data_IF_076465875916
#
_entry.id   IF_076465875916
#
_cell.length_a   1.000
_cell.length_b   1.000
_cell.length_c   1.000
_cell.angle_alpha   90.00
_cell.angle_beta   90.00
_cell.angle_gamma   90.00
#
_symmetry.space_group_name_H-M   'P 1'
#
loop_
_entity.id
_entity.type
_entity.pdbx_description
1 polymer ?
#
# COMPACT_ATOMS: atom_id res chain seq x y z
N UNK A 1 33.29 23.23 -8.22
CA UNK A 1 32.18 23.02 -6.98
C UNK A 1 31.97 23.42 -6.08
N UNK A 2 31.38 24.57 -5.50
CA UNK A 2 32.02 25.10 -4.24
C UNK A 2 31.86 23.38 -2.54
N UNK A 3 32.62 24.32 -2.36
CA UNK A 3 33.09 23.03 -1.00
C UNK A 3 32.84 23.72 0.35
N UNK A 4 32.90 22.66 1.42
CA UNK A 4 32.99 23.39 3.20
C UNK A 4 33.87 24.29 3.17
N UNK A 5 35.05 23.79 2.37
CA UNK A 5 36.29 24.83 2.93
C UNK A 5 36.45 25.99 2.14
N UNK A 6 35.49 26.77 0.82
CA UNK A 6 35.27 27.75 0.66
C UNK A 6 34.75 28.45 1.14
N UNK A 7 33.90 28.10 2.13
CA UNK A 7 32.76 28.85 3.43
C UNK A 7 33.46 28.87 4.35
N UNK A 8 34.68 28.38 4.94
CA UNK A 8 35.75 28.06 5.78
C UNK A 8 36.22 29.26 5.54
N UNK A 9 36.89 29.67 4.72
CA UNK A 9 37.69 30.75 4.04
C UNK A 9 37.02 31.66 3.87
N UNK A 10 35.92 31.97 3.35
CA UNK A 10 35.06 33.31 3.77
C UNK A 10 34.78 33.72 5.06
N UNK A 11 34.63 32.62 5.63
CA UNK A 11 34.18 32.93 6.80
C UNK A 11 35.24 33.06 8.03
N UNK A 12 36.55 32.82 7.51
CA UNK A 12 37.31 32.85 8.51
C UNK A 12 37.15 32.11 9.62
N UNK A 13 37.33 30.76 9.41
CA UNK A 13 36.54 29.91 10.49
C UNK A 13 37.79 28.37 10.13
N UNK A 14 37.21 27.27 10.76
CA UNK A 14 38.23 25.81 10.12
C UNK A 14 36.61 25.35 9.52
N UNK A 15 36.74 24.72 8.68
CA UNK A 15 35.56 23.27 7.76
C UNK A 15 34.63 22.65 9.30
N UNK A 16 35.92 22.58 10.70
CA UNK A 16 34.78 21.84 11.22
C UNK A 16 33.83 22.42 11.95
N UNK A 17 34.43 23.84 11.92
CA UNK A 17 33.31 25.34 12.64
C UNK A 17 31.75 25.07 11.56
N UNK A 18 32.09 25.17 10.26
CA UNK A 18 31.40 25.51 9.69
C UNK A 18 30.51 23.87 9.45
N UNK A 19 31.35 23.06 9.40
CA UNK A 19 30.44 21.66 9.86
C UNK A 19 29.97 21.63 11.11
N UNK A 20 29.87 22.38 11.94
CA UNK A 20 29.11 22.27 13.34
C UNK A 20 27.64 23.06 13.05
N UNK A 21 28.09 24.33 12.38
CA UNK A 21 27.26 25.21 11.89
C UNK A 21 25.93 24.83 10.93
N UNK A 22 26.08 24.23 9.94
CA UNK A 22 25.40 23.97 9.41
C UNK A 22 24.45 22.45 9.41
N UNK A 23 25.30 21.82 10.59
CA UNK A 23 24.38 20.24 11.11
C UNK A 23 24.19 20.82 12.96
N UNK A 24 23.83 21.49 13.18
CA UNK A 24 22.99 22.33 14.48
C UNK A 24 23.82 21.48 15.74
N UNK A 25 24.96 21.59 15.35
CA UNK A 25 26.25 20.86 16.63
C UNK A 25 26.33 22.40 17.71
N UNK A 26 26.35 21.76 19.02
CA UNK A 26 27.03 22.69 19.65
C UNK A 26 27.93 23.10 20.09
N UNK A 27 28.39 24.41 20.31
CA UNK A 27 30.14 24.43 20.76
C UNK A 27 30.04 25.50 19.68
N UNK A 28 29.35 26.27 19.05
CA UNK A 28 29.60 27.67 18.12
C UNK A 28 28.82 28.52 18.73
N UNK A 29 29.63 30.31 18.84
CA UNK A 29 28.94 31.51 19.40
C UNK A 29 28.20 31.94 18.22
N UNK A 30 27.08 32.53 18.54
CA UNK A 30 25.84 32.60 17.90
C UNK A 30 26.68 33.77 16.69
N UNK A 31 27.06 34.70 16.81
CA UNK A 31 27.73 35.38 16.00
C UNK A 31 28.51 34.59 14.91
N UNK A 32 28.96 33.40 15.27
CA UNK A 32 29.83 32.97 13.70
C UNK A 32 28.59 32.18 13.45
N UNK A 33 27.43 31.46 14.06
CA UNK A 33 26.82 30.58 13.23
C UNK A 33 26.22 32.00 12.24
N UNK A 34 25.81 32.87 12.75
CA UNK A 34 25.02 33.84 12.02
C UNK A 34 25.74 34.00 10.32
N UNK A 35 27.19 34.30 10.77
CA UNK A 35 27.86 34.71 9.75
C UNK A 35 28.00 33.70 8.48
N UNK A 36 28.63 32.36 9.39
CA UNK A 36 28.44 31.25 8.01
C UNK A 36 27.40 30.85 7.53
N UNK A 37 26.05 31.21 8.20
CA UNK A 37 24.78 30.88 7.49
C UNK A 37 24.54 31.80 6.35
N UNK A 38 24.89 33.30 6.76
CA UNK A 38 24.84 34.11 5.87
C UNK A 38 25.55 33.96 4.45
N UNK A 39 26.79 33.36 4.63
CA UNK A 39 28.03 33.24 3.41
C UNK A 39 27.34 31.97 2.88
N UNK A 40 26.97 31.14 3.19
CA UNK A 40 26.35 30.17 2.82
C UNK A 40 25.18 30.43 1.99
N UNK A 41 24.54 31.34 2.24
CA UNK A 41 23.29 31.85 1.35
C UNK A 41 23.71 32.23 0.40
N UNK A 42 24.83 33.50 0.60
CA UNK A 42 24.85 34.23 -0.51
C UNK A 42 26.21 33.24 -1.77
N UNK A 43 26.73 32.91 -1.14
CA UNK A 43 27.51 31.37 -2.13
C UNK A 43 26.49 30.61 -2.91
N UNK A 44 25.44 30.44 -2.49
CA UNK A 44 24.29 29.16 -2.92
C UNK A 44 24.84 27.76 -2.57
N UNK A 45 25.22 27.66 -1.52
CA UNK A 45 26.25 26.65 -1.13
C UNK A 45 25.09 25.69 -0.32
N UNK A 46 24.86 24.61 -1.02
CA UNK A 46 23.87 23.06 -0.39
C UNK A 46 24.72 22.13 0.21
N UNK A 47 24.86 21.96 1.62
CA UNK A 47 25.67 20.80 1.63
C UNK A 47 25.55 19.46 1.23
N UNK A 48 26.72 19.16 0.62
CA UNK A 48 26.66 17.74 0.04
C UNK A 48 25.75 16.24 1.12
N UNK A 49 24.40 15.89 0.83
CA UNK A 49 24.12 14.67 1.30
C UNK A 49 24.64 13.87 1.56
N UNK A 50 25.66 13.18 0.53
CA UNK A 50 26.40 12.04 0.88
C UNK A 50 27.63 12.22 1.84
N UNK A 51 27.94 13.48 1.70
CA UNK A 51 29.40 14.29 2.68
C UNK A 51 28.61 14.16 4.07
N UNK A 52 27.58 14.79 4.33
CA UNK A 52 26.44 14.26 5.41
C UNK A 52 26.27 13.19 5.95
N UNK A 53 25.75 12.18 4.89
CA UNK A 53 25.78 10.88 5.44
C UNK A 53 26.74 9.97 5.69
N UNK A 54 27.70 10.15 5.02
CA UNK A 54 28.86 9.23 5.41
C UNK A 54 29.35 9.98 7.16
N UNK A 55 28.99 11.57 7.30
CA UNK A 55 29.13 11.70 8.97
C UNK A 55 28.37 11.33 9.80
N UNK A 56 27.02 11.00 9.83
CA UNK A 56 26.03 11.05 10.39
C UNK A 56 25.45 9.75 10.45
N UNK A 57 26.66 8.46 9.00
CA UNK A 57 25.49 7.17 9.33
C UNK A 57 24.71 7.01 8.63
N UNK A 58 23.65 8.46 8.61
CA UNK A 58 22.07 8.46 7.84
C UNK A 58 22.15 8.73 6.74
N UNK A 59 21.36 8.85 6.09
CA UNK A 59 21.12 9.27 3.94
C UNK A 59 20.17 10.15 4.58
N UNK A 60 18.88 9.66 5.47
CA UNK A 60 18.12 10.56 5.58
C UNK A 60 16.98 10.08 4.00
N UNK A 61 17.10 8.97 3.44
CA UNK A 61 16.62 8.04 2.42
C UNK A 61 16.04 6.84 2.71
N UNK A 62 14.37 7.14 2.37
CA UNK A 62 13.47 5.73 2.67
C UNK A 62 13.43 4.85 1.13
N UNK A 63 13.72 3.85 0.63
CA UNK A 63 13.81 3.17 -0.75
C UNK A 63 12.15 2.64 -0.56
N UNK A 64 11.62 3.02 -1.44
CA UNK A 64 10.35 2.47 -1.34
C UNK A 64 10.28 1.13 -2.54
N UNK A 65 9.83 0.15 -2.51
CA UNK A 65 10.04 -0.73 -3.68
C UNK A 65 8.20 -0.99 -4.06
N UNK A 66 8.17 -1.51 -5.25
CA UNK A 66 6.17 -0.99 -5.54
C UNK A 66 6.67 -2.03 -6.38
N UNK A 67 6.37 -2.86 -6.37
CA UNK A 67 6.34 -4.27 -7.40
C UNK A 67 4.79 -4.48 -8.13
N UNK A 68 4.51 -4.22 -9.36
CA UNK A 68 3.34 -4.09 -9.76
C UNK A 68 3.07 -5.38 -11.04
N UNK A 69 3.20 -6.91 -10.21
CA UNK A 69 2.66 -8.02 -11.00
C UNK A 69 0.96 -7.28 -11.64
N UNK A 70 0.37 -6.69 -10.98
CA UNK A 70 -0.84 -6.42 -11.73
C UNK A 70 -0.60 -5.28 -12.91
N UNK A 71 0.37 -5.23 -13.13
CA UNK A 71 0.56 -3.67 -14.41
C UNK A 71 -0.31 -2.40 -14.26
N UNK A 72 -0.83 -2.67 -12.56
CA UNK A 72 -1.25 -1.20 -12.82
C UNK A 72 -0.68 -0.34 -11.67
N UNK A 73 0.35 -0.85 -11.48
CA UNK A 73 1.59 -0.20 -10.50
C UNK A 73 0.95 1.59 -9.67
N UNK A 74 1.75 2.97 -9.89
CA UNK A 74 1.39 3.61 -9.54
C UNK A 74 0.14 4.29 -10.36
N UNK A 75 -1.19 3.58 -11.01
CA UNK A 75 -2.56 3.62 -11.50
C UNK A 75 -3.24 2.76 -10.40
N UNK A 76 -3.12 2.23 -9.54
CA UNK A 76 -4.03 1.50 -8.56
C UNK A 76 -4.39 2.29 -7.39
N UNK A 77 -5.42 3.09 -7.33
CA UNK A 77 -6.06 4.33 -6.58
C UNK A 77 -6.00 3.98 -4.84
N UNK A 78 -6.43 2.66 -4.57
CA UNK A 78 -5.80 2.13 -3.05
C UNK A 78 -4.77 2.34 -2.98
N UNK A 79 -3.38 2.13 -3.69
CA UNK A 79 -2.29 2.35 -3.22
C UNK A 79 -1.47 3.53 -3.26
N UNK A 80 -2.22 4.27 -4.34
CA UNK A 80 -1.76 5.64 -4.27
C UNK A 80 -2.02 6.62 -3.18
N UNK A 81 -3.51 6.78 -2.48
CA UNK A 81 -3.96 6.85 -1.38
C UNK A 81 -3.16 6.28 0.10
N UNK A 82 -2.70 5.39 0.22
CA UNK A 82 -1.29 4.86 1.18
C UNK A 82 0.15 5.33 0.72
N UNK A 83 0.24 5.41 -1.02
CA UNK A 83 1.55 6.36 -0.48
C UNK A 83 1.42 7.94 -0.46
N UNK A 84 0.29 8.63 -0.58
CA UNK A 84 0.45 10.04 -0.50
C UNK A 84 1.01 10.29 1.36
N UNK A 85 -0.27 9.64 1.94
CA UNK A 85 -0.15 9.54 3.26
C UNK A 85 1.25 9.03 3.96
N UNK A 86 1.82 7.93 3.58
CA UNK A 86 3.31 7.43 3.71
C UNK A 86 4.36 8.71 3.34
N UNK A 87 4.46 9.32 2.34
CA UNK A 87 5.33 10.16 1.70
C UNK A 87 4.90 11.56 2.72
N UNK A 88 3.76 12.22 3.00
CA UNK A 88 3.38 13.64 3.66
C UNK A 88 4.22 12.70 5.17
N UNK A 89 4.13 12.05 5.77
CA UNK A 89 4.41 11.77 7.06
C UNK A 89 6.13 11.49 7.73
N UNK A 90 6.67 11.01 6.29
CA UNK A 90 8.26 10.94 6.33
C UNK A 90 8.70 12.15 5.60
N UNK A 91 8.15 12.88 4.78
CA UNK A 91 8.51 13.95 4.42
C UNK A 91 8.42 14.86 5.84
N UNK A 92 7.76 15.27 6.55
CA UNK A 92 7.58 15.62 7.92
C UNK A 92 8.78 15.58 8.64
N UNK A 93 9.16 14.42 8.77
CA UNK A 93 10.72 13.75 9.66
C UNK A 93 11.88 14.57 9.06
N UNK A 94 11.67 14.48 7.84
CA UNK A 94 12.95 15.11 6.81
C UNK A 94 13.92 14.16 5.91
N UNK A 95 12.86 12.80 5.70
CA UNK A 95 13.17 11.64 4.99
C UNK A 95 13.14 12.12 3.39
N UNK A 96 13.71 11.99 2.54
CA UNK A 96 13.43 11.89 1.26
C UNK A 96 12.95 10.71 0.89
N UNK A 97 12.10 10.09 -0.36
CA UNK A 97 11.68 9.11 -1.29
C UNK A 97 12.62 8.38 -2.28
N UNK A 98 13.07 7.28 -2.40
CA UNK A 98 13.97 6.96 -3.70
C UNK A 98 12.82 5.37 -4.12
N UNK A 99 12.36 5.30 -5.18
CA UNK A 99 11.78 4.55 -5.87
C UNK A 99 12.61 3.45 -6.84
N UNK A 100 12.15 2.25 -6.48
CA UNK A 100 13.45 1.11 -7.10
C UNK A 100 12.53 1.43 -8.04
N UNK A 101 13.11 0.43 -9.37
CA UNK A 101 12.30 -0.06 -10.63
C UNK A 101 12.49 -1.22 -10.31
N UNK A 102 11.59 -2.55 -10.97
CA UNK A 102 11.86 -3.16 -11.10
C UNK A 102 12.48 -4.09 -12.52
N UNK A 103 12.91 -2.76 -13.78
CA UNK A 103 13.01 -3.43 -14.96
C UNK A 103 14.68 -3.04 -14.93
N UNK A 104 15.77 -3.46 -14.87
CA UNK A 104 17.11 -2.76 -15.04
C UNK A 104 17.50 -3.73 -16.11
N UNK A 105 18.33 -3.09 -16.98
CA UNK A 105 18.67 -3.50 -18.06
C UNK A 105 19.73 -4.90 -18.02
N UNK A 106 20.47 -4.15 -17.06
CA UNK A 106 21.83 -5.35 -16.68
C UNK A 106 21.64 -6.81 -16.56
N UNK A 107 20.01 -7.40 -16.25
CA UNK A 107 19.83 -8.84 -15.90
C UNK A 107 20.32 -9.23 -14.54
N UNK A 108 20.98 -7.93 -14.46
CA UNK A 108 21.77 -8.23 -12.48
C UNK A 108 20.41 -9.06 -11.74
N UNK A 109 19.64 -9.75 -11.37
CA UNK A 109 18.73 -9.70 -10.39
C UNK A 109 19.58 -9.21 -8.99
N UNK A 110 19.52 -7.94 -8.29
CA UNK A 110 20.20 -7.54 -7.26
C UNK A 110 18.98 -7.65 -6.26
N UNK A 111 19.18 -8.36 -5.18
CA UNK A 111 18.28 -8.44 -4.25
C UNK A 111 17.52 -7.03 -3.59
N UNK A 112 16.14 -6.92 -3.05
CA UNK A 112 15.93 -5.54 -2.38
C UNK A 112 17.37 -5.43 -1.40
N UNK A 113 17.30 -6.23 -0.89
CA UNK A 113 18.85 -6.15 -0.05
C UNK A 113 19.72 -4.82 -0.27
N UNK A 114 20.27 -5.89 -1.23
CA UNK A 114 21.60 -5.51 -2.33
C UNK A 114 21.58 -3.82 -2.70
N UNK A 115 20.62 -3.68 -3.37
CA UNK A 115 20.03 -2.47 -3.79
C UNK A 115 19.60 -1.17 -2.50
N UNK A 116 19.07 -1.40 -1.67
CA UNK A 116 19.22 -0.68 -0.72
C UNK A 116 20.43 -0.43 0.21
N UNK A 117 20.80 -1.52 0.36
CA UNK A 117 22.78 -0.89 0.58
C UNK A 117 23.05 0.23 -0.22
N UNK A 118 23.46 -0.83 -1.48
CA UNK A 118 23.96 0.53 -3.07
C UNK A 118 23.86 1.98 -2.56
N UNK A 119 22.54 2.12 -2.37
CA UNK A 119 21.87 3.50 -2.65
C UNK A 119 21.81 4.10 -1.04
N UNK A 120 22.73 2.89 0.09
CA UNK A 120 22.29 3.51 1.42
C UNK A 120 21.30 3.93 2.05
N UNK A 121 20.30 3.55 1.68
CA UNK A 121 19.16 3.97 2.24
C UNK A 121 19.10 3.34 3.99
N UNK A 122 17.92 4.47 4.73
CA UNK A 122 17.38 3.86 6.16
C UNK A 122 16.70 2.55 6.56
N UNK A 123 15.82 3.17 5.88
CA UNK A 123 14.45 2.15 5.76
C UNK A 123 14.27 1.94 4.34
N UNK A 124 13.31 1.13 4.62
CA UNK A 124 12.20 -0.09 3.16
C UNK A 124 11.15 0.60 3.43
N UNK A 125 10.06 0.74 2.34
CA UNK A 125 8.55 0.79 2.26
C UNK A 125 8.42 -0.81 1.35
N UNK A 126 7.70 -1.53 1.62
CA UNK A 126 7.19 -2.54 0.48
C UNK A 126 5.95 -2.63 0.06
N UNK A 127 5.15 -2.41 -1.13
CA UNK A 127 3.77 -2.49 -1.46
C UNK A 127 3.63 -3.19 -2.62
N UNK A 128 2.67 -4.07 -2.59
CA UNK A 128 2.49 -5.07 -4.26
C UNK A 128 3.06 -6.23 -4.36
N UNK A 129 3.89 -6.19 -3.35
CA UNK A 129 4.91 -7.22 -3.83
C UNK A 129 4.51 -9.63 -3.34
N UNK A 130 4.13 -10.24 -4.22
CA UNK A 130 3.90 -10.97 -3.65
C UNK A 130 4.55 -11.95 -2.74
N UNK A 131 3.58 -12.72 -2.31
CA UNK A 131 3.92 -13.30 -0.78
C UNK A 131 5.33 -14.48 -1.18
N UNK A 132 5.24 -14.87 -2.90
CA UNK A 132 6.33 -15.85 -3.44
C UNK A 132 7.66 -14.99 -3.78
N UNK A 133 7.88 -13.74 -3.79
CA UNK A 133 9.15 -13.15 -4.16
C UNK A 133 9.85 -13.86 -3.38
N UNK A 134 11.43 -14.19 -4.18
CA UNK A 134 12.18 -14.93 -3.24
C UNK A 134 13.07 -13.70 -2.34
N UNK A 135 13.08 -12.68 -2.69
CA UNK A 135 13.93 -11.14 -2.21
C UNK A 135 13.56 -11.45 -0.44
N UNK A 136 12.41 -12.15 -0.66
CA UNK A 136 11.79 -11.65 1.32
C UNK A 136 12.37 -12.32 2.12
N UNK A 137 13.04 -13.36 2.52
CA UNK A 137 13.84 -13.97 3.09
C UNK A 137 14.75 -13.10 3.26
N UNK A 138 15.46 -12.68 2.71
CA UNK A 138 16.63 -11.71 2.65
C UNK A 138 16.53 -10.53 3.59
N UNK A 139 15.07 -9.92 3.13
CA UNK A 139 14.68 -8.94 3.82
C UNK A 139 14.59 -9.15 5.21
N UNK A 140 13.90 -10.21 5.30
CA UNK A 140 13.16 -10.45 6.72
C UNK A 140 14.83 -10.76 7.41
N UNK A 141 15.75 -11.55 7.41
CA UNK A 141 17.46 -12.17 7.58
C UNK A 141 18.03 -10.45 8.14
N UNK A 142 17.78 -9.73 6.84
CA UNK A 142 18.72 -8.44 7.25
C UNK A 142 17.96 -7.48 8.42
N UNK A 143 19.51 -6.72 8.56
CA UNK A 143 19.26 -5.23 9.78
C UNK A 143 18.23 -4.28 9.25
N UNK A 144 17.85 -4.14 7.98
CA UNK A 144 17.65 -2.75 7.44
C UNK A 144 16.36 -2.80 7.83
N UNK A 145 15.54 -1.49 8.21
CA UNK A 145 14.31 -1.29 8.99
C UNK A 145 13.16 -1.60 7.59
N UNK A 146 12.40 -2.30 7.59
CA UNK A 146 11.58 -2.52 6.50
C UNK A 146 9.76 -2.63 7.16
N UNK A 147 8.92 -1.73 6.65
CA UNK A 147 7.21 -2.02 6.83
C UNK A 147 7.00 -2.07 5.45
N UNK A 148 5.63 -3.51 5.26
CA UNK A 148 5.31 -3.22 4.15
C UNK A 148 3.50 -3.47 4.03
N UNK A 149 3.10 -3.31 3.43
CA UNK A 149 1.78 -2.88 3.17
C UNK A 149 0.92 -4.59 2.78
N UNK A 150 -0.10 -4.58 3.21
CA UNK A 150 -0.57 -5.76 2.68
C UNK A 150 0.09 -7.30 2.36
N UNK A 151 1.05 -7.39 2.99
CA UNK A 151 2.55 -8.24 3.19
C UNK A 151 3.05 -8.87 4.22
N UNK A 152 2.38 -10.02 4.60
CA UNK A 152 2.95 -10.55 5.94
C UNK A 152 3.98 -11.13 6.24
N UNK A 153 4.93 -9.91 6.02
CA UNK A 153 6.37 -9.91 6.20
C UNK A 153 6.83 -9.58 8.07
N UNK A 154 7.23 -10.16 8.28
CA UNK A 154 7.85 -10.58 10.11
C UNK A 154 8.90 -10.38 10.41
N UNK A 155 9.79 -9.97 10.77
CA UNK A 155 11.25 -10.33 11.24
C UNK A 155 11.80 -9.06 12.01
N UNK A 156 12.88 -9.35 12.89
CA UNK A 156 13.54 -8.80 13.73
C UNK A 156 13.36 -6.83 13.43
N UNK A 157 13.99 -6.25 11.87
CA UNK A 157 13.65 -5.72 11.79
C UNK A 157 12.68 -5.03 11.12
N UNK A 158 11.62 -6.01 10.66
CA UNK A 158 10.64 -6.07 9.55
C UNK A 158 9.15 -6.37 9.68
N UNK A 159 8.18 -5.56 9.85
CA UNK A 159 6.89 -5.93 10.11
C UNK A 159 5.82 -5.40 8.79
N UNK A 160 4.36 -5.57 9.04
CA UNK A 160 3.65 -5.35 7.97
C UNK A 160 2.16 -4.34 8.74
N UNK A 161 1.62 -4.05 7.73
CA UNK A 161 0.49 -3.49 8.51
C UNK A 161 -0.75 -3.72 7.37
N UNK A 162 -1.75 -4.22 8.08
CA UNK A 162 -2.58 -4.30 6.67
C UNK A 162 -4.60 -4.23 7.42
N UNK A 163 -5.34 -4.67 6.38
CA UNK A 163 -6.53 -4.19 6.61
C UNK A 163 -6.87 -5.08 7.49
N UNK A 164 -8.13 -5.46 8.43
CA UNK A 164 -9.04 -6.79 8.77
C UNK A 164 -10.03 -7.12 7.46
N UNK A 165 -9.21 -7.72 6.57
CA UNK A 165 -9.56 -7.95 5.16
C UNK A 165 -10.52 -9.55 5.44
N UNK A 166 -10.41 -10.28 6.50
CA UNK A 166 -11.59 -11.29 6.41
C UNK A 166 -12.82 -10.98 7.19
N UNK A 167 -12.40 -9.85 8.00
CA UNK A 167 -13.81 -9.42 8.67
C UNK A 167 -14.46 -8.83 7.86
N UNK A 168 -13.98 -7.77 7.23
CA UNK A 168 -14.22 -6.84 6.02
C UNK A 168 -15.09 -7.58 4.94
N UNK A 169 -14.60 -8.79 4.63
CA UNK A 169 -15.38 -9.61 3.56
C UNK A 169 -15.99 -10.47 4.09
N UNK A 170 -16.35 -11.34 5.31
CA UNK A 170 -16.99 -11.72 6.32
C UNK A 170 -18.77 -10.69 6.41
N UNK A 171 -18.13 -9.04 6.37
CA UNK A 171 -19.56 -8.52 6.73
C UNK A 171 -19.88 -8.01 5.04
N UNK A 172 -19.12 -7.83 3.87
CA UNK A 172 -19.96 -7.87 3.19
C UNK A 172 -20.72 -8.68 2.55
N UNK A 173 -20.39 -10.28 2.94
CA UNK A 173 -21.45 -11.44 2.38
C UNK A 173 -22.61 -11.53 3.31
N UNK A 174 -22.02 -11.19 4.59
CA UNK A 174 -23.06 -11.10 5.44
C UNK A 174 -24.45 -10.21 5.24
N UNK A 175 -23.75 -8.97 4.90
CA UNK A 175 -25.05 -7.87 4.01
C UNK A 175 -25.99 -8.77 2.93
N UNK A 176 -25.30 -9.74 2.22
CA UNK A 176 -25.81 -10.12 0.78
C UNK A 176 -27.17 -11.09 1.61
N UNK A 177 -26.62 -11.65 2.49
CA UNK A 177 -27.17 -12.30 3.35
C UNK A 177 -28.51 -12.04 3.93
N UNK A 178 -28.17 -10.85 4.65
CA UNK A 178 -29.29 -10.17 5.13
C UNK A 178 -30.82 -10.04 4.45
N UNK A 179 -30.07 -9.22 2.92
CA UNK A 179 -31.34 -8.82 2.15
C UNK A 179 -31.89 -10.38 0.90
N UNK A 180 -31.21 -11.86 1.61
CA UNK A 180 -32.29 -12.53 1.20
C UNK A 180 -31.32 -13.29 0.11
N UNK A 181 -30.00 -12.91 -0.38
CA UNK A 181 -29.45 -13.43 -1.59
C UNK A 181 -28.95 -15.12 -0.97
N UNK A 182 -28.96 -15.92 -1.51
CA UNK A 182 -28.55 -17.06 -1.13
C UNK A 182 -27.17 -17.56 -2.31
N UNK A 183 -27.46 -17.45 -2.99
CA UNK A 183 -26.21 -17.65 -4.47
C UNK A 183 -25.31 -16.52 -4.57
N UNK A 184 -24.67 -16.62 -4.28
CA UNK A 184 -23.29 -15.30 -3.52
C UNK A 184 -22.19 -15.95 -4.78
N UNK A 185 -21.84 -15.37 -5.69
CA UNK A 185 -20.12 -15.56 -6.07
C UNK A 185 -19.39 -14.89 -5.51
N UNK A 186 -17.98 -15.50 -5.30
CA UNK A 186 -16.89 -14.70 -5.51
C UNK A 186 -15.94 -14.33 -5.99
N UNK A 187 -15.37 -12.72 -6.40
CA UNK A 187 -14.29 -13.01 -7.50
C UNK A 187 -13.12 -12.24 -6.25
N UNK A 188 -11.89 -12.92 -6.92
CA UNK A 188 -10.79 -12.63 -5.99
C UNK A 188 -9.19 -12.30 -6.48
N UNK A 189 -8.36 -12.71 -6.35
CA UNK A 189 -6.76 -12.61 -7.02
C UNK A 189 -6.59 -14.36 -7.47
N UNK A 190 -5.54 -14.08 -8.52
CA UNK A 190 -5.05 -15.56 -8.69
C UNK A 190 -3.46 -15.72 -8.31
N UNK A 191 -2.95 -14.20 -7.74
CA UNK A 191 -1.76 -14.26 -7.57
C UNK A 191 -1.32 -14.51 -5.88
N UNK A 192 -2.86 -15.13 -5.20
CA UNK A 192 -2.38 -15.36 -3.77
C UNK A 192 -1.61 -14.64 -2.60
N UNK A 193 -2.14 -12.85 -3.07
CA UNK A 193 -1.73 -11.98 -2.28
C UNK A 193 -2.33 -12.44 -0.89
N UNK A 194 -2.14 -11.52 -0.21
CA UNK A 194 -2.54 -11.60 1.26
C UNK A 194 -3.82 -10.89 1.62
N UNK A 195 -4.16 -9.94 1.09
CA UNK A 195 -5.45 -9.66 0.75
C UNK A 195 -6.31 -10.46 0.35
N UNK A 196 -6.26 -10.87 -0.98
CA UNK A 196 -7.04 -11.73 -1.57
C UNK A 196 -6.91 -12.95 -1.14
N UNK A 197 -6.00 -13.66 -0.98
CA UNK A 197 -7.00 -15.00 0.23
C UNK A 197 -7.64 -14.67 1.40
N UNK A 198 -6.96 -13.73 2.26
CA UNK A 198 -7.69 -13.49 3.25
C UNK A 198 -9.05 -12.80 3.23
N UNK A 199 -9.64 -12.09 2.40
CA UNK A 199 -11.15 -11.55 1.73
C UNK A 199 -12.01 -12.76 0.90
N UNK A 200 -10.70 -13.86 0.24
CA UNK A 200 -11.94 -15.43 -0.01
C UNK A 200 -12.01 -16.00 1.71
N UNK A 201 -11.24 -16.31 2.40
CA UNK A 201 -11.38 -16.74 3.79
C UNK A 201 -12.66 -16.10 4.98
N UNK A 202 -12.87 -14.72 4.57
CA UNK A 202 -13.93 -13.95 5.22
C UNK A 202 -15.28 -14.28 4.09
N UNK A 203 -15.02 -14.39 2.83
CA UNK A 203 -16.07 -14.86 2.16
C UNK A 203 -16.35 -16.45 2.22
N UNK A 204 -16.18 -17.57 2.59
CA UNK A 204 -16.19 -18.90 2.94
C UNK A 204 -16.33 -19.00 4.30
N UNK A 205 -15.99 -17.94 5.25
CA UNK A 205 -16.67 -18.19 6.66
C UNK A 205 -17.87 -18.04 7.00
N UNK A 206 -18.41 -16.89 6.05
CA UNK A 206 -19.41 -16.39 6.32
C UNK A 206 -20.98 -16.98 5.78
N UNK A 207 -20.29 -17.58 4.15
CA UNK A 207 -21.02 -18.51 3.35
C UNK A 207 -21.63 -19.81 4.27
N UNK A 208 -20.62 -20.16 4.90
CA UNK A 208 -20.22 -21.45 5.94
C UNK A 208 -21.05 -21.25 7.22
N UNK A 209 -21.16 -20.27 8.14
CA UNK A 209 -21.77 -19.61 9.12
C UNK A 209 -23.27 -19.67 9.03
N UNK A 210 -23.50 -19.74 7.83
CA UNK A 210 -25.03 -19.36 7.08
C UNK A 210 -25.84 -20.95 6.45
N UNK A 211 -24.92 -22.04 6.45
CA UNK A 211 -25.39 -23.05 5.91
C UNK A 211 -25.55 -22.63 4.22
N UNK A 212 -25.22 -22.04 3.50
CA UNK A 212 -24.96 -22.11 2.64
C UNK A 212 -24.48 -22.41 1.35
N UNK A 213 -24.65 -22.85 0.47
CA UNK A 213 -24.01 -23.85 -0.70
C UNK A 213 -22.78 -23.55 -1.09
N UNK A 214 -21.49 -23.80 -0.92
CA UNK A 214 -20.47 -23.16 -1.63
C UNK A 214 -20.03 -24.36 -2.84
N UNK A 215 -20.26 -23.61 -4.12
CA UNK A 215 -19.69 -24.32 -5.53
C UNK A 215 -18.49 -23.13 -6.06
N UNK A 216 -17.45 -24.72 -6.04
CA UNK A 216 -16.13 -23.94 -6.68
C UNK A 216 -16.29 -23.19 -7.71
N UNK A 217 -17.06 -23.60 -8.88
CA UNK A 217 -17.66 -22.59 -9.86
C UNK A 217 -18.28 -21.19 -9.73
N UNK A 218 -18.34 -20.72 -8.16
CA UNK A 218 -18.59 -19.57 -8.02
C UNK A 218 -17.64 -18.76 -7.69
N UNK A 219 -16.47 -19.43 -7.44
CA UNK A 219 -15.32 -18.85 -7.11
C UNK A 219 -14.09 -18.08 -8.10
N UNK A 220 -14.18 -17.16 -8.85
CA UNK A 220 -13.21 -17.01 -9.97
C UNK A 220 -12.24 -16.61 -9.28
N UNK A 221 -11.09 -16.29 -9.95
CA UNK A 221 -10.05 -15.58 -9.78
C UNK A 221 -9.59 -14.52 -10.85
N UNK A 222 -8.42 -13.53 -10.92
CA UNK A 222 -8.29 -12.23 -11.40
C UNK A 222 -7.50 -11.86 -10.89
N UNK A 223 -7.48 -10.56 -11.39
CA UNK A 223 -6.02 -10.05 -11.70
C UNK A 223 -6.31 -8.52 -10.95
N UNK A 224 -7.16 -8.41 -9.83
CA UNK A 224 -7.64 -6.79 -9.17
C UNK A 224 -8.11 -6.42 -10.20
N UNK A 225 -7.52 -5.98 -11.12
CA UNK A 225 -8.12 -4.76 -12.83
C UNK A 225 -9.27 -5.16 -13.15
N UNK A 226 -10.52 -3.85 -13.85
CA UNK A 226 -11.37 -4.18 -14.06
C UNK A 226 -11.58 -4.96 -14.98
N UNK A 227 -10.60 -5.01 -16.35
CA UNK A 227 -10.66 -5.94 -17.58
C UNK A 227 -10.77 -7.79 -16.91
N UNK A 228 -9.82 -7.76 -15.88
CA UNK A 228 -10.35 -9.40 -15.30
C UNK A 228 -11.41 -9.03 -14.51
N UNK A 229 -12.32 -8.48 -13.85
CA UNK A 229 -13.17 -8.10 -13.19
C UNK A 229 -14.67 -8.38 -13.91
N UNK A 230 -14.49 -8.19 -15.16
CA UNK A 230 -15.58 -8.21 -16.37
C UNK A 230 -15.48 -9.28 -16.65
N UNK A 231 -14.31 -9.79 -17.13
CA UNK A 231 -14.53 -11.55 -17.68
C UNK A 231 -14.25 -12.54 -16.90
N UNK A 232 -13.90 -12.19 -15.35
CA UNK A 232 -14.44 -12.97 -14.38
C UNK A 232 -16.35 -12.87 -13.99
N UNK A 233 -16.87 -11.76 -14.46
CA UNK A 233 -18.59 -11.69 -14.38
C UNK A 233 -18.72 -12.56 -15.46
N UNK A 234 -18.62 -12.01 -16.50
CA UNK A 234 -19.09 -12.79 -17.85
C UNK A 234 -19.09 -14.60 -17.54
N UNK A 235 -18.12 -15.23 -17.20
CA UNK A 235 -17.64 -16.43 -16.85
C UNK A 235 -18.97 -17.15 -15.76
N UNK A 236 -18.92 -16.16 -14.54
CA UNK A 236 -19.81 -16.55 -13.58
C UNK A 236 -21.43 -16.62 -13.85
N UNK A 237 -21.76 -15.61 -14.49
CA UNK A 237 -22.86 -15.36 -15.36
C UNK A 237 -23.50 -16.58 -16.11
N UNK A 238 -22.63 -16.82 -17.28
CA UNK A 238 -22.65 -17.92 -18.13
C UNK A 238 -22.79 -19.24 -17.68
N UNK A 239 -21.72 -19.54 -16.43
CA UNK A 239 -21.87 -21.08 -15.56
C UNK A 239 -23.42 -21.07 -14.70
N UNK A 240 -23.45 -19.93 -14.17
CA UNK A 240 -25.03 -19.93 -13.33
C UNK A 240 -25.74 -18.87 -13.53
N UNK A 241 -26.25 -18.79 -14.43
CA UNK A 241 -27.51 -17.76 -14.19
C UNK A 241 -27.82 -17.31 -13.58
N UNK A 242 -28.32 -18.17 -12.18
CA UNK A 242 -29.13 -18.29 -11.30
C UNK A 242 -28.22 -17.14 -10.16
N UNK A 243 -27.01 -16.68 -10.21
CA UNK A 243 -26.68 -16.13 -9.27
C UNK A 243 -27.48 -14.77 -9.24
N UNK A 244 -27.50 -14.54 -8.27
CA UNK A 244 -28.16 -13.16 -7.40
C UNK A 244 -27.08 -11.93 -6.81
N UNK A 245 -25.91 -12.17 -6.37
CA UNK A 245 -24.80 -11.38 -6.30
C UNK A 245 -23.38 -11.95 -6.49
N UNK A 246 -22.77 -10.85 -6.17
CA UNK A 246 -21.05 -11.21 -6.59
C UNK A 246 -20.40 -10.47 -5.87
N UNK A 247 -19.67 -11.32 -4.81
CA UNK A 247 -18.51 -9.95 -3.80
C UNK A 247 -17.32 -9.64 -4.54
N UNK A 248 -16.95 -8.91 -5.08
CA UNK A 248 -15.51 -8.78 -5.63
C UNK A 248 -14.62 -8.38 -4.73
N UNK A 249 -13.39 -9.31 -4.66
CA UNK A 249 -12.13 -8.96 -3.54
C UNK A 249 -11.14 -7.61 -4.00
N UNK A 250 -11.99 -6.64 -5.00
CA UNK A 250 -11.45 -5.37 -4.84
C UNK A 250 -12.39 -4.46 -6.01
N UNK A 251 -12.76 -2.77 -5.88
CA UNK A 251 -13.89 -1.83 -6.18
C UNK A 251 -13.24 -2.38 -7.96
N UNK A 252 -11.91 -2.44 -8.56
CA UNK A 252 -11.55 -2.14 -10.05
C UNK A 252 -12.27 -3.22 -10.24
N UNK A 253 -12.29 -4.62 -9.93
CA UNK A 253 -12.54 -5.68 -10.01
C UNK A 253 -14.43 -5.58 -10.27
N UNK A 254 -14.91 -5.16 -9.19
CA UNK A 254 -16.12 -4.37 -9.22
C UNK A 254 -16.80 -3.72 -10.48
N UNK A 255 -16.06 -2.78 -10.66
CA UNK A 255 -16.28 -1.63 -11.66
C UNK A 255 -16.07 -2.34 -13.48
N UNK A 256 -15.28 -3.12 -13.35
CA UNK A 256 -15.76 -4.43 -14.06
C UNK A 256 -16.68 -5.12 -14.32
N UNK A 257 -16.78 -5.91 -13.42
CA UNK A 257 -18.26 -6.72 -13.02
C UNK A 257 -19.62 -5.84 -13.16
N UNK A 258 -19.66 -4.40 -12.79
CA UNK A 258 -21.02 -3.94 -12.85
C UNK A 258 -20.78 -3.89 -14.91
N UNK A 259 -20.07 -3.59 -15.35
CA UNK A 259 -19.68 -3.53 -16.89
C UNK A 259 -19.95 -4.17 -17.31
N UNK A 260 -19.72 -5.95 -17.22
CA UNK A 260 -20.26 -7.48 -17.58
C UNK A 260 -21.51 -7.17 -17.63
N UNK A 261 -22.43 -7.44 -16.15
CA UNK A 261 -23.75 -7.18 -16.06
C UNK A 261 -24.46 -6.29 -17.29
N UNK A 262 -23.97 -4.72 -17.03
CA UNK A 262 -24.66 -4.13 -18.52
C UNK A 262 -24.74 -5.02 -20.03
N UNK A 263 -23.60 -5.34 -19.70
CA UNK A 263 -23.48 -5.83 -21.02
C UNK A 263 -24.18 -7.08 -21.92
N UNK A 264 -24.78 -7.90 -20.65
CA UNK A 264 -25.58 -8.71 -20.46
C UNK A 264 -26.83 -8.32 -20.43
N UNK A 265 -27.10 -6.93 -20.42
CA UNK A 265 -28.94 -6.14 -20.19
C UNK A 265 -29.48 -6.50 -19.15
N UNK A 266 -28.71 -7.14 -18.05
CA UNK A 266 -28.84 -6.98 -17.05
C UNK A 266 -28.49 -5.94 -16.20
N UNK A 267 -29.57 -5.06 -14.68
CA UNK A 267 -29.48 -4.23 -13.97
C UNK A 267 -28.44 -4.44 -12.73
N UNK A 268 -27.36 -3.63 -12.54
CA UNK A 268 -26.44 -3.59 -11.08
C UNK A 268 -28.02 -3.28 -10.38
N UNK A 269 -27.54 -3.92 -9.29
CA UNK A 269 -28.44 -3.83 -8.41
C UNK A 269 -29.85 -4.09 -7.96
N UNK A 270 -30.57 -4.54 -9.30
CA UNK A 270 -31.82 -5.06 -9.26
C UNK A 270 -31.58 -6.24 -9.78
N UNK A 271 -30.96 -7.38 -10.38
CA UNK A 271 -31.09 -8.32 -10.92
C UNK A 271 -30.00 -8.95 -10.37
N UNK A 272 -28.55 -8.54 -10.29
CA UNK A 272 -27.21 -8.84 -9.71
C UNK A 272 -27.15 -7.61 -8.84
N UNK A 273 -26.83 -8.20 -7.44
CA UNK A 273 -26.45 -7.27 -6.76
C UNK A 273 -24.69 -7.91 -6.51
N UNK A 274 -24.34 -6.12 -6.78
CA UNK A 274 -22.63 -6.59 -6.16
C UNK A 274 -21.71 -5.54 -5.17
N UNK A 275 -21.15 -6.18 -4.22
CA UNK A 275 -20.46 -5.52 -2.75
C UNK A 275 -18.69 -5.34 -3.81
N UNK A 276 -18.11 -4.57 -3.56
CA UNK A 276 -16.70 -4.22 -3.83
C UNK A 276 -15.95 -4.15 -2.40
N UNK A 277 -14.99 -3.73 -2.89
CA UNK A 277 -13.85 -3.71 -1.65
C UNK A 277 -12.57 -2.62 -2.19
N UNK A 278 -12.41 -1.44 -0.94
CA UNK A 278 -10.97 -0.80 -0.98
C UNK A 278 -11.93 0.65 -0.96
N UNK A 279 -12.92 0.92 -1.01
CA UNK A 279 -13.92 2.36 -1.21
C UNK A 279 -12.71 3.47 -1.62
N UNK A 280 -12.21 3.34 -3.11
CA UNK A 280 -11.65 4.10 -4.16
C UNK A 280 -12.35 5.14 -4.34
N UNK A 281 -11.34 6.52 -4.64
CA UNK A 281 -12.07 7.98 -4.91
C UNK A 281 -13.29 7.51 -6.04
N UNK A 282 -12.60 6.58 -7.29
CA UNK A 282 -13.46 6.58 -8.59
C UNK A 282 -14.70 6.47 -8.57
N UNK A 283 -15.35 5.84 -7.25
CA UNK A 283 -16.53 5.49 -6.90
C UNK A 283 -17.61 6.44 -6.82
N UNK A 284 -17.47 7.29 -6.47
CA UNK A 284 -18.23 8.71 -6.37
C UNK A 284 -18.60 9.37 -7.88
N UNK A 285 -18.15 8.88 -8.95
CA UNK A 285 -18.37 9.22 -10.29
C UNK A 285 -19.32 7.83 -10.56
N UNK A 286 -19.30 7.13 -10.34
CA UNK A 286 -20.27 6.06 -10.76
C UNK A 286 -21.56 5.51 -10.34
N UNK A 287 -22.51 4.89 -11.25
CA UNK A 287 -23.60 4.90 -11.45
C UNK A 287 -24.24 3.60 -11.40
N UNK A 288 -24.74 2.78 -10.84
CA UNK A 288 -25.42 3.18 -9.58
C UNK A 288 -24.33 3.12 -8.62
N UNK A 289 -24.04 3.76 -7.13
CA UNK A 289 -22.60 3.88 -6.34
C UNK A 289 -23.08 2.94 -5.95
N UNK A 290 -21.80 2.15 -5.92
CA UNK A 290 -21.28 0.51 -5.38
C UNK A 290 -21.28 1.01 -4.15
N UNK A 291 -21.63 -0.39 -3.58
CA UNK A 291 -21.24 -0.88 -2.18
C UNK A 291 -19.86 -1.50 -1.54
N UNK A 292 -19.28 -0.94 -0.91
CA UNK A 292 -18.13 -1.60 -1.18
C UNK A 292 -17.53 -1.32 0.90
N UNK A 293 -16.28 -2.27 0.75
CA UNK A 293 -16.02 -2.10 2.43
C UNK A 293 -14.74 -0.90 2.46
N UNK A 294 -14.79 -0.61 3.21
CA UNK A 294 -13.74 0.69 3.00
C UNK A 294 -12.59 0.18 3.88
N UNK A 295 -11.49 0.42 3.60
CA UNK A 295 -10.17 0.41 4.13
C UNK A 295 -9.82 1.89 4.70
N UNK A 296 -9.10 2.15 6.02
CA UNK A 296 -8.77 3.44 6.35
C UNK A 296 -7.40 3.67 5.55
N UNK A 297 -7.01 4.08 4.48
CA UNK A 297 -5.89 3.82 3.61
C UNK A 297 -5.13 5.14 3.98
N UNK A 298 -5.48 6.58 4.12
CA UNK A 298 -5.00 6.98 5.11
C UNK A 298 -4.25 6.84 5.96
N UNK A 299 -4.70 6.30 6.96
CA UNK A 299 -4.85 5.71 8.49
C UNK A 299 -3.22 4.34 8.32
N UNK A 300 -3.34 3.70 6.96
CA UNK A 300 -2.39 3.06 6.86
C UNK A 300 -1.13 3.15 6.86
N UNK A 301 -1.17 4.52 5.49
CA UNK A 301 0.06 4.94 5.17
C UNK A 301 0.60 5.66 6.73
N UNK A 302 0.05 6.61 6.73
CA UNK A 302 0.36 7.03 8.26
C UNK A 302 1.21 6.48 9.37
N UNK A 303 1.00 5.26 9.65
CA UNK A 303 1.31 4.19 10.80
C UNK A 303 2.11 3.61 10.32
N UNK A 304 2.06 3.07 8.62
CA UNK A 304 3.27 2.85 7.92
C UNK A 304 4.72 3.67 7.99
N UNK A 305 4.50 4.79 8.11
CA UNK A 305 5.67 5.58 8.13
C UNK A 305 6.30 5.84 9.31
N UNK A 306 5.28 5.83 10.85
CA UNK A 306 5.68 6.13 11.91
C UNK A 306 6.48 4.78 12.59
N UNK A 307 5.66 3.91 12.34
CA UNK A 307 6.65 2.41 12.65
C UNK A 307 8.05 2.58 11.45
N UNK A 308 8.12 2.42 10.70
CA UNK A 308 9.40 2.91 10.34
C UNK A 308 10.43 4.15 10.63
N UNK A 309 9.75 5.02 10.88
CA UNK A 309 10.47 5.76 11.26
C UNK A 309 11.24 5.49 13.04
N UNK A 310 10.10 4.89 13.88
CA UNK A 310 10.81 4.44 15.00
C UNK A 310 11.57 3.20 14.94
N UNK A 311 11.63 2.28 13.84
CA UNK A 311 12.67 0.88 13.42
C UNK A 311 13.61 1.98 12.96
N UNK A 312 13.67 3.13 11.93
CA UNK A 312 15.24 3.52 12.03
C UNK A 312 15.98 4.34 13.25
N UNK A 313 14.87 5.01 13.55
CA UNK A 313 15.64 6.01 15.06
C UNK A 313 16.36 4.69 16.32
N UNK A 314 15.38 3.85 16.50
CA UNK A 314 15.75 3.12 17.82
C UNK A 314 15.98 1.63 16.94
N UNK A 315 17.37 1.50 17.33
CA UNK A 315 18.01 -0.13 16.87
C UNK A 315 17.18 -1.14 17.55
N UNK A 316 16.70 -0.95 19.07
CA UNK A 316 16.62 -1.97 19.53
C UNK A 316 14.61 -1.54 19.68
N UNK A 317 13.85 -0.87 19.02
CA UNK A 317 12.31 -1.01 18.62
C UNK A 317 12.39 -2.34 18.08
N UNK A 318 11.06 -3.00 18.34
CA UNK A 318 10.40 -4.26 17.60
C UNK A 318 8.79 -3.74 17.42
N UNK A 319 8.60 -3.68 15.99
CA UNK A 319 7.08 -3.56 15.53
C UNK A 319 6.53 -4.77 15.84
N UNK A 320 5.07 -4.77 16.17
CA UNK A 320 4.02 -5.43 15.91
C UNK A 320 3.03 -5.74 14.82
N UNK A 321 2.56 -6.49 14.19
CA UNK A 321 1.89 -6.57 13.05
C UNK A 321 0.24 -5.38 13.18
N UNK A 322 -0.30 -4.54 12.24
CA UNK A 322 -0.93 -3.77 12.42
C UNK A 322 -1.96 -4.47 12.07
N UNK A 323 -3.26 -4.23 12.60
CA UNK A 323 -4.58 -4.36 11.77
C UNK A 323 -5.28 -3.87 12.06
N UNK A 324 -5.91 -2.93 10.78
CA UNK A 324 -7.06 -1.81 10.81
C UNK A 324 -8.38 -2.28 10.19
N UNK A 325 -9.20 -1.85 10.95
CA UNK A 325 -10.58 -2.42 10.96
C UNK A 325 -11.20 -1.43 9.47
N UNK A 326 -11.79 -2.42 8.88
CA UNK A 326 -12.84 -2.12 8.29
C UNK A 326 -14.05 -1.51 8.48
N UNK A 327 -14.88 -0.91 7.20
CA UNK A 327 -16.31 -0.52 7.23
C UNK A 327 -16.80 -0.91 6.02
N UNK A 328 -18.40 -1.31 5.96
CA UNK A 328 -18.90 -1.62 4.68
C UNK A 328 -19.57 -0.43 4.62
N UNK A 329 -19.69 0.07 3.35
CA UNK A 329 -20.36 1.37 2.92
C UNK A 329 -21.29 0.86 1.95
N UNK A 330 -22.37 1.35 2.40
CA UNK A 330 -23.94 0.67 2.01
C UNK A 330 -24.25 1.54 1.16
N UNK A 331 -24.52 1.19 -0.22
CA UNK A 331 -25.50 2.10 -1.61
C UNK A 331 -25.90 1.63 -2.09
N UNK A 332 -26.31 2.14 -3.69
CA UNK A 332 -27.07 1.75 -4.30
C UNK A 332 -26.97 0.01 -4.94
N UNK A 333 -26.04 -0.52 -5.18
CA UNK A 333 -25.71 -1.48 -6.21
C UNK A 333 -26.08 -3.08 -4.84
N UNK A 334 -26.85 -3.63 -4.21
CA UNK A 334 -27.32 -4.19 -3.50
C UNK A 334 -29.10 -3.97 -3.44
N UNK A 335 -29.66 -5.32 -4.06
CA UNK A 335 -31.02 -5.00 -3.57
C UNK A 335 -31.90 -6.17 -2.85
N UNK A 336 -33.03 -5.84 -2.16
CA UNK A 336 -33.33 -6.42 -1.09
C UNK A 336 -34.60 -7.87 -1.83
N UNK A 337 -34.27 -8.51 -1.88
CA UNK A 337 -34.73 -9.65 -2.15
C UNK A 337 -36.41 -10.30 -0.90
N UNK A 338 -36.02 -9.93 0.09
CA UNK A 338 -36.43 -10.55 1.50
C UNK A 338 -38.19 -9.41 0.93
N UNK A 339 -38.44 -8.17 0.68
CA UNK A 339 -39.54 -7.27 0.38
C UNK A 339 -39.62 -7.64 -0.50
N UNK A 340 -39.48 -8.83 -1.85
CA UNK A 340 -40.61 -8.98 -2.87
C UNK A 340 -40.57 -10.82 -2.83
N UNK A 341 -40.63 -11.03 -1.51
CA UNK A 341 -41.28 -12.60 -1.47
C UNK A 341 -42.59 -12.38 -0.42
#
# INVERSE_FOLDING_TARGET
>A
MLTIYDIAKKAGVSASTVSKVLNGRPGVGKKTIEKVKQITEELGYYPNSIARGLATKKSKTVGVFFEDHLNSGFRHPFLQDILASFKDVIGAHGYDLIFFTNNHPDNHVETFEARARHRNVDGLFLMGIPRTDKNLDAIIASNIPCISIDLDLCGPRANYICSDNIGGAASAVEYFISKGHKKIACITDFFATKPGEDRLVGYLRAMEKHGLSLKKEWIARSDFSDQGGLLSTRKLLDSDPSLTAIFCAGDMMALGAMRAIKEKGLAVGKDISIIGFDNISLLSYVTPSLTTVSQKKEAMGEMAAKELIKLMEDPYYRADPITIETELIIRDTVCNLVENS
#
